data_IF_999014677849
#
_entry.id   IF_999014677849
#
_cell.length_a   1.000
_cell.length_b   1.000
_cell.length_c   1.000
_cell.angle_alpha   90.00
_cell.angle_beta   90.00
_cell.angle_gamma   90.00
#
_symmetry.space_group_name_H-M   'P 1'
#
loop_
_entity.id
_entity.type
_entity.pdbx_description
1 polymer ?
#
# COMPACT_ATOMS: atom_id res chain seq x y z
N UNK A 21 -11.91 8.56 5.91
CA UNK A 21 -11.06 7.35 5.77
C UNK A 21 -9.83 7.66 4.93
N UNK A 22 -8.68 7.69 5.57
CA UNK A 22 -7.44 7.96 4.85
C UNK A 22 -6.91 6.69 4.21
N UNK A 23 -6.75 6.71 2.90
CA UNK A 23 -6.25 5.54 2.18
C UNK A 23 -4.77 5.70 1.85
N UNK A 24 -3.98 4.73 2.28
CA UNK A 24 -2.54 4.74 2.04
C UNK A 24 -2.16 3.59 1.12
N UNK A 25 -0.99 3.68 0.52
CA UNK A 25 -0.45 2.59 -0.25
C UNK A 25 1.06 2.57 -0.20
N UNK A 26 1.59 1.40 0.06
CA UNK A 26 3.02 1.18 0.04
C UNK A 26 3.37 0.28 -1.14
N UNK A 27 4.62 0.28 -1.54
CA UNK A 27 5.03 -0.52 -2.69
C UNK A 27 6.49 -0.95 -2.59
N UNK A 28 6.74 -2.26 -2.71
CA UNK A 28 8.08 -2.75 -2.94
C UNK A 28 8.11 -3.44 -4.29
N UNK A 29 8.18 -2.63 -5.32
CA UNK A 29 8.20 -3.11 -6.68
C UNK A 29 8.98 -2.17 -7.56
N UNK A 30 10.28 -2.36 -7.69
CA UNK A 30 11.03 -1.40 -8.50
C UNK A 30 11.07 -1.85 -9.95
N UNK A 31 10.05 -1.44 -10.68
CA UNK A 31 10.05 -1.41 -12.13
C UNK A 31 9.81 0.02 -12.57
N UNK A 32 10.55 0.53 -13.54
CA UNK A 32 10.44 1.93 -13.91
C UNK A 32 9.01 2.33 -14.29
N UNK A 33 8.45 1.63 -15.27
CA UNK A 33 7.13 2.00 -15.79
C UNK A 33 6.02 1.63 -14.79
N UNK A 34 6.21 0.54 -14.07
CA UNK A 34 5.26 0.13 -13.04
C UNK A 34 5.09 1.23 -12.00
N UNK A 35 6.22 1.72 -11.50
CA UNK A 35 6.20 2.77 -10.49
C UNK A 35 5.51 4.03 -11.03
N UNK A 36 5.75 4.34 -12.29
CA UNK A 36 5.09 5.45 -12.96
C UNK A 36 3.57 5.27 -12.90
N UNK A 37 3.11 4.15 -13.45
CA UNK A 37 1.68 3.85 -13.51
C UNK A 37 1.06 3.80 -12.11
N UNK A 38 1.76 3.13 -11.20
CA UNK A 38 1.27 2.96 -9.84
C UNK A 38 1.09 4.31 -9.15
N UNK A 39 2.09 5.17 -9.24
CA UNK A 39 2.01 6.48 -8.61
C UNK A 39 0.94 7.31 -9.29
N UNK A 40 0.99 7.40 -10.62
CA UNK A 40 0.05 8.22 -11.37
C UNK A 40 -1.39 7.88 -11.02
N UNK A 41 -1.66 6.60 -10.86
CA UNK A 41 -2.98 6.13 -10.53
C UNK A 41 -3.39 6.57 -9.12
N UNK A 42 -2.54 6.27 -8.15
CA UNK A 42 -2.83 6.57 -6.74
C UNK A 42 -2.69 8.06 -6.46
N UNK A 43 -1.85 8.75 -7.24
CA UNK A 43 -1.61 10.17 -7.06
C UNK A 43 -2.87 10.96 -7.36
N UNK A 44 -3.52 10.62 -8.47
CA UNK A 44 -4.75 11.28 -8.88
C UNK A 44 -5.93 10.74 -8.07
N UNK A 45 -5.71 9.59 -7.45
CA UNK A 45 -6.69 9.03 -6.52
C UNK A 45 -6.51 9.65 -5.13
N UNK A 46 -5.49 10.50 -5.03
CA UNK A 46 -5.17 11.23 -3.80
C UNK A 46 -4.84 10.28 -2.66
N UNK A 47 -4.22 9.16 -2.99
CA UNK A 47 -3.80 8.22 -1.97
C UNK A 47 -2.42 8.62 -1.49
N UNK A 48 -2.09 8.21 -0.28
CA UNK A 48 -0.77 8.48 0.24
C UNK A 48 0.17 7.33 -0.10
N UNK A 49 0.84 7.47 -1.23
CA UNK A 49 1.76 6.46 -1.73
C UNK A 49 3.17 6.74 -1.24
N UNK A 50 3.71 5.84 -0.44
CA UNK A 50 5.07 5.98 0.04
C UNK A 50 5.96 4.95 -0.63
N UNK A 51 6.79 5.40 -1.56
CA UNK A 51 7.66 4.52 -2.31
C UNK A 51 8.97 4.30 -1.57
N UNK A 52 9.18 3.07 -1.10
CA UNK A 52 10.42 2.70 -0.42
C UNK A 52 11.03 1.49 -1.10
N UNK A 53 12.27 1.16 -0.79
CA UNK A 53 12.86 -0.04 -1.32
C UNK A 53 13.66 -0.80 -0.28
N UNK A 54 12.99 -1.77 0.33
CA UNK A 54 13.55 -2.71 1.32
C UNK A 54 12.42 -3.20 2.21
N UNK A 55 12.53 -4.43 2.72
CA UNK A 55 11.47 -5.00 3.55
C UNK A 55 11.38 -4.25 4.88
N UNK A 56 12.53 -3.89 5.42
CA UNK A 56 12.57 -3.16 6.68
C UNK A 56 12.09 -1.73 6.47
N UNK A 57 12.49 -1.13 5.37
CA UNK A 57 12.06 0.23 5.02
C UNK A 57 10.56 0.29 4.83
N UNK A 58 9.98 -0.81 4.35
CA UNK A 58 8.54 -0.90 4.19
C UNK A 58 7.84 -0.72 5.53
N UNK A 59 8.42 -1.32 6.56
CA UNK A 59 7.84 -1.29 7.89
C UNK A 59 7.88 0.12 8.47
N UNK A 60 8.76 0.93 7.92
CA UNK A 60 8.90 2.30 8.37
C UNK A 60 7.91 3.19 7.64
N UNK A 61 7.64 2.85 6.39
CA UNK A 61 6.62 3.54 5.60
C UNK A 61 5.24 3.17 6.11
N UNK A 62 5.06 1.88 6.36
CA UNK A 62 3.82 1.38 6.98
C UNK A 62 3.57 2.05 8.31
N UNK A 63 4.63 2.18 9.12
CA UNK A 63 4.53 2.85 10.41
C UNK A 63 4.13 4.31 10.22
N UNK A 64 4.73 4.96 9.24
CA UNK A 64 4.44 6.35 8.93
C UNK A 64 2.97 6.50 8.53
N UNK A 65 2.49 5.53 7.76
CA UNK A 65 1.08 5.50 7.37
C UNK A 65 0.19 5.40 8.60
N UNK A 66 0.58 4.54 9.54
CA UNK A 66 -0.13 4.40 10.81
C UNK A 66 -0.16 5.73 11.56
N UNK A 67 0.99 6.40 11.61
CA UNK A 67 1.10 7.69 12.28
C UNK A 67 0.21 8.74 11.63
N UNK A 68 0.27 8.84 10.30
CA UNK A 68 -0.52 9.84 9.57
C UNK A 68 -2.01 9.57 9.76
N UNK A 69 -2.40 8.30 9.65
CA UNK A 69 -3.80 7.92 9.83
C UNK A 69 -4.26 8.18 11.24
N UNK A 70 -3.40 7.84 12.20
CA UNK A 70 -3.71 7.93 13.63
C UNK A 70 -4.18 9.31 14.02
N UNK A 71 -3.59 10.32 13.40
CA UNK A 71 -3.93 11.68 13.70
C UNK A 71 -5.42 11.92 13.56
N UNK A 72 -6.03 11.37 12.51
CA UNK A 72 -7.46 11.56 12.30
C UNK A 72 -8.27 10.26 12.15
N UNK A 73 -7.89 9.39 11.22
CA UNK A 73 -8.80 8.33 10.77
C UNK A 73 -8.34 6.89 11.05
N UNK A 74 -7.33 6.68 11.87
CA UNK A 74 -6.84 5.33 12.11
C UNK A 74 -7.91 4.45 12.78
N UNK A 75 -9.01 5.06 13.20
CA UNK A 75 -10.16 4.31 13.72
C UNK A 75 -10.57 3.25 12.70
N UNK A 76 -10.63 3.65 11.43
CA UNK A 76 -10.83 2.70 10.36
C UNK A 76 -10.23 3.25 9.07
N UNK A 77 -9.03 2.78 8.76
CA UNK A 77 -8.35 3.17 7.55
C UNK A 77 -8.02 1.93 6.74
N UNK A 78 -7.81 2.09 5.46
CA UNK A 78 -7.44 0.98 4.61
C UNK A 78 -6.16 1.30 3.86
N UNK A 79 -5.28 0.32 3.79
CA UNK A 79 -3.98 0.51 3.17
C UNK A 79 -3.72 -0.61 2.17
N UNK A 80 -3.09 -0.28 1.06
CA UNK A 80 -2.71 -1.28 0.07
C UNK A 80 -1.19 -1.36 0.01
N UNK A 81 -0.66 -2.57 -0.03
CA UNK A 81 0.77 -2.76 -0.17
C UNK A 81 1.08 -3.54 -1.43
N UNK A 82 1.64 -2.87 -2.42
CA UNK A 82 2.01 -3.53 -3.66
C UNK A 82 3.46 -3.97 -3.59
N UNK A 83 3.68 -5.26 -3.41
CA UNK A 83 5.02 -5.79 -3.26
C UNK A 83 5.26 -6.93 -4.22
N UNK A 84 6.51 -7.18 -4.56
CA UNK A 84 6.81 -8.39 -5.29
C UNK A 84 7.33 -9.41 -4.28
N UNK A 85 6.43 -10.29 -3.87
CA UNK A 85 6.72 -11.32 -2.90
C UNK A 85 5.48 -12.21 -2.76
N UNK A 86 5.64 -13.53 -2.64
CA UNK A 86 4.52 -14.42 -2.35
C UNK A 86 3.93 -14.11 -0.97
N UNK A 87 2.67 -13.73 -0.94
CA UNK A 87 2.04 -13.30 0.30
C UNK A 87 0.98 -14.30 0.77
N UNK A 88 1.07 -14.69 2.02
CA UNK A 88 0.09 -15.57 2.63
C UNK A 88 -0.89 -14.78 3.49
N UNK A 89 -2.11 -15.31 3.74
CA UNK A 89 -3.10 -14.66 4.60
C UNK A 89 -2.51 -14.15 5.93
N UNK A 90 -1.81 -15.04 6.64
CA UNK A 90 -1.19 -14.68 7.92
C UNK A 90 -0.20 -13.54 7.74
N UNK A 91 0.52 -13.55 6.62
CA UNK A 91 1.53 -12.54 6.33
C UNK A 91 0.88 -11.17 6.22
N UNK A 92 -0.31 -11.14 5.61
CA UNK A 92 -1.08 -9.92 5.49
C UNK A 92 -1.48 -9.39 6.86
N UNK A 93 -1.96 -10.30 7.71
CA UNK A 93 -2.48 -9.91 9.01
C UNK A 93 -1.36 -9.51 9.96
N UNK A 94 -0.15 -9.98 9.67
CA UNK A 94 1.03 -9.56 10.42
C UNK A 94 1.28 -8.07 10.22
N UNK A 95 1.21 -7.65 8.97
CA UNK A 95 1.41 -6.24 8.63
C UNK A 95 0.18 -5.43 9.01
N UNK A 96 -0.98 -6.06 8.91
CA UNK A 96 -2.25 -5.43 9.26
C UNK A 96 -2.29 -5.14 10.76
N UNK A 97 -1.71 -6.02 11.56
CA UNK A 97 -1.65 -5.79 13.00
C UNK A 97 -0.49 -4.86 13.38
N UNK A 98 0.38 -4.57 12.42
CA UNK A 98 1.50 -3.67 12.69
C UNK A 98 1.03 -2.23 12.67
N UNK A 99 0.32 -1.86 11.61
CA UNK A 99 -0.28 -0.54 11.50
C UNK A 99 -1.77 -0.67 11.67
N UNK A 100 -2.37 0.13 12.53
CA UNK A 100 -3.78 -0.05 12.82
C UNK A 100 -4.61 0.49 11.66
N UNK A 101 -5.02 -0.46 10.84
CA UNK A 101 -5.80 -0.22 9.65
C UNK A 101 -6.15 -1.56 9.06
N UNK A 102 -6.88 -1.55 7.96
CA UNK A 102 -7.11 -2.76 7.23
C UNK A 102 -6.25 -2.77 5.98
N UNK A 103 -5.09 -3.39 6.07
CA UNK A 103 -4.17 -3.42 4.95
C UNK A 103 -4.40 -4.66 4.11
N UNK A 104 -4.34 -4.49 2.81
CA UNK A 104 -4.40 -5.59 1.89
C UNK A 104 -3.08 -5.71 1.16
N UNK A 105 -2.34 -6.75 1.43
CA UNK A 105 -1.06 -6.92 0.80
C UNK A 105 -1.26 -7.51 -0.59
N UNK A 106 -0.59 -6.95 -1.58
CA UNK A 106 -0.85 -7.33 -2.96
C UNK A 106 0.45 -7.54 -3.71
N UNK A 107 0.63 -8.74 -4.26
CA UNK A 107 1.76 -9.02 -5.11
C UNK A 107 1.46 -8.56 -6.53
N UNK A 108 2.37 -7.80 -7.12
CA UNK A 108 2.16 -7.25 -8.46
C UNK A 108 3.17 -7.79 -9.44
N UNK A 109 2.80 -7.78 -10.71
CA UNK A 109 3.66 -8.25 -11.78
C UNK A 109 3.85 -7.19 -12.85
N UNK A 110 2.77 -6.80 -13.51
CA UNK A 110 2.82 -5.79 -14.55
C UNK A 110 2.09 -4.51 -14.13
N UNK A 111 2.48 -3.35 -14.69
CA UNK A 111 1.87 -2.05 -14.38
C UNK A 111 0.34 -2.09 -14.31
N UNK A 112 -0.29 -2.62 -15.37
CA UNK A 112 -1.75 -2.67 -15.45
C UNK A 112 -2.36 -3.46 -14.31
N UNK A 113 -1.65 -4.47 -13.84
CA UNK A 113 -2.13 -5.31 -12.75
C UNK A 113 -2.23 -4.49 -11.47
N UNK A 114 -1.20 -3.69 -11.21
CA UNK A 114 -1.16 -2.83 -10.04
C UNK A 114 -2.28 -1.81 -10.08
N UNK A 115 -2.54 -1.26 -11.26
CA UNK A 115 -3.59 -0.26 -11.43
C UNK A 115 -4.95 -0.87 -11.15
N UNK A 116 -5.10 -2.14 -11.49
CA UNK A 116 -6.35 -2.86 -11.24
C UNK A 116 -6.59 -2.99 -9.75
N UNK A 117 -5.53 -3.29 -9.01
CA UNK A 117 -5.63 -3.47 -7.56
C UNK A 117 -5.92 -2.13 -6.88
N UNK A 118 -5.36 -1.06 -7.43
CA UNK A 118 -5.64 0.28 -6.91
C UNK A 118 -7.12 0.60 -7.10
N UNK A 119 -7.68 0.20 -8.24
CA UNK A 119 -9.11 0.36 -8.51
C UNK A 119 -9.93 -0.47 -7.54
N UNK A 120 -9.49 -1.68 -7.27
CA UNK A 120 -10.20 -2.58 -6.36
C UNK A 120 -10.10 -2.09 -4.92
N UNK A 121 -9.12 -1.24 -4.68
CA UNK A 121 -8.87 -0.69 -3.34
C UNK A 121 -9.62 0.62 -3.13
N UNK A 122 -9.48 1.54 -4.05
CA UNK A 122 -10.07 2.87 -3.90
C UNK A 122 -11.53 2.90 -4.34
N UNK A 123 -11.92 1.93 -5.15
CA UNK A 123 -13.24 1.91 -5.74
C UNK A 123 -13.91 0.56 -5.51
N UNK A 124 -13.79 0.04 -4.29
CA UNK A 124 -14.42 -1.21 -3.95
C UNK A 124 -15.91 -1.01 -3.64
#
# INVERSE_FOLDING_TARGET
MGSSHHHHHHSSGLVPRGSHMTLFVLILSNDKKLIEEARKMAEKANLILITVGDEEELKKAIKKADDIAKKQNSSEAKILILLEKPVSPEYEKKLQKYADAEVRVRTVTSPDEAKRWIKEFSEE
#
